data_IF_975961498698
#
_entry.id   IF_975961498698
#
_cell.length_a   1.000
_cell.length_b   1.000
_cell.length_c   1.000
_cell.angle_alpha   90.00
_cell.angle_beta   90.00
_cell.angle_gamma   90.00
#
_symmetry.space_group_name_H-M   'P 1'
#
loop_
_entity.id
_entity.type
_entity.pdbx_description
1 polymer ?
#
# COMPACT_ATOMS: atom_id res chain seq x y z
N UNK A 1 -9.69 -19.23 -1.07
CA UNK A 1 -9.62 -20.79 -1.70
C UNK A 1 -7.84 -21.71 -1.57
N UNK A 2 -7.20 -20.77 -1.88
CA UNK A 2 -6.02 -21.07 -2.15
C UNK A 2 -4.84 -20.97 -0.79
N UNK A 3 -4.90 -20.27 0.09
CA UNK A 3 -4.49 -20.43 1.96
C UNK A 3 -4.82 -21.40 2.81
N UNK A 4 -5.65 -22.30 2.11
CA UNK A 4 -6.53 -23.17 3.26
C UNK A 4 -5.82 -24.61 2.62
N UNK A 5 -4.94 -24.51 1.60
CA UNK A 5 -4.21 -25.66 0.91
C UNK A 5 -3.02 -25.71 1.06
N UNK A 6 -1.88 -25.12 1.91
CA UNK A 6 -0.61 -24.92 2.46
C UNK A 6 -0.03 -24.08 1.24
N UNK A 7 -0.52 -23.51 0.06
CA UNK A 7 0.33 -22.85 -0.68
C UNK A 7 -0.14 -20.69 -0.21
N UNK A 8 1.08 -20.68 1.06
CA UNK A 8 1.06 -19.25 1.37
C UNK A 8 1.83 -18.11 0.21
N UNK A 9 2.75 -19.20 0.27
CA UNK A 9 3.65 -18.40 -1.24
C UNK A 9 3.12 -17.64 -2.38
N UNK A 10 2.36 -19.06 -2.63
CA UNK A 10 1.67 -18.78 -4.18
C UNK A 10 0.68 -17.06 -3.88
N UNK A 11 -0.38 -17.64 -3.11
CA UNK A 11 -1.30 -16.41 -2.74
C UNK A 11 -0.59 -15.56 -2.60
N UNK A 12 0.85 -15.25 -1.46
CA UNK A 12 1.58 -13.85 -1.63
C UNK A 12 2.13 -13.31 -2.92
N UNK A 13 2.55 -14.17 -3.54
CA UNK A 13 2.94 -13.80 -4.55
C UNK A 13 2.03 -13.38 -5.74
N UNK A 14 0.94 -13.85 -5.84
CA UNK A 14 -0.25 -13.07 -6.59
C UNK A 14 -0.67 -11.67 -5.92
N UNK A 15 -0.53 -11.85 -4.67
CA UNK A 15 -1.12 -10.47 -4.16
C UNK A 15 0.11 -9.12 -4.42
N UNK A 16 1.32 -9.85 -4.27
CA UNK A 16 2.63 -8.86 -4.35
C UNK A 16 2.61 -8.07 -5.90
N UNK A 17 2.45 -9.20 -6.82
CA UNK A 17 2.16 -9.21 -7.84
C UNK A 17 1.59 -8.02 -8.69
N UNK A 18 0.11 -8.47 -7.93
CA UNK A 18 -1.14 -7.09 -8.28
C UNK A 18 -0.73 -5.87 -7.56
N UNK A 19 0.21 -5.84 -6.62
CA UNK A 19 0.00 -4.22 -5.93
C UNK A 19 1.42 -3.92 -7.03
N UNK A 20 2.69 -4.87 -7.50
CA UNK A 20 3.75 -4.23 -7.69
C UNK A 20 2.95 -3.87 -9.55
N UNK A 21 2.10 -4.28 -10.09
CA UNK A 21 1.61 -4.19 -11.31
C UNK A 21 0.35 -2.86 -11.14
N UNK A 22 -0.04 -2.72 -9.98
CA UNK A 22 -0.58 -1.18 -9.98
C UNK A 22 0.06 -0.25 -9.51
N UNK A 23 0.95 -0.28 -8.85
CA UNK A 23 2.09 0.67 -8.48
C UNK A 23 3.55 1.02 -9.89
N UNK A 24 3.59 0.50 -10.62
CA UNK A 24 4.30 0.31 -11.64
C UNK A 24 3.20 0.75 -12.95
N UNK A 25 2.22 0.72 -13.38
CA UNK A 25 1.70 0.65 -14.66
C UNK A 25 0.19 1.47 -13.87
N UNK A 26 -0.74 1.25 -13.04
CA UNK A 26 -1.96 2.07 -12.78
C UNK A 26 -1.54 3.64 -12.39
N UNK A 27 -0.76 3.22 -11.53
CA UNK A 27 -0.23 5.23 -10.90
C UNK A 27 0.29 5.92 -11.92
N UNK A 28 0.95 5.27 -12.74
CA UNK A 28 1.67 6.32 -13.90
C UNK A 28 0.77 6.65 -15.29
N UNK A 29 -0.17 5.55 -15.13
CA UNK A 29 -1.55 5.62 -16.36
C UNK A 29 -2.45 6.78 -15.73
N UNK A 30 -2.56 6.83 -14.59
CA UNK A 30 -4.07 7.66 -14.01
C UNK A 30 -3.28 8.74 -13.96
N UNK A 31 -2.02 9.06 -14.02
CA UNK A 31 -1.24 10.60 -13.95
C UNK A 31 -1.60 11.08 -15.77
N UNK A 32 -1.25 10.52 -16.17
CA UNK A 32 -1.59 10.54 -18.14
C UNK A 32 -2.60 10.64 -18.08
N UNK A 33 -3.82 9.98 -17.67
CA UNK A 33 -5.44 10.52 -17.61
C UNK A 33 -5.58 11.41 -17.22
N UNK A 34 -4.89 11.85 -16.17
CA UNK A 34 -5.37 13.05 -15.08
C UNK A 34 -5.06 14.20 -16.17
N UNK A 35 -4.06 14.11 -16.86
CA UNK A 35 -3.45 15.51 -18.14
C UNK A 35 -4.45 15.28 -19.06
N UNK A 36 -5.17 14.15 -20.01
CA UNK A 36 -5.95 14.02 -21.00
C UNK A 36 -6.76 14.99 -20.20
N UNK A 37 -7.45 14.93 -19.28
CA UNK A 37 -8.78 15.11 -18.82
C UNK A 37 -8.16 16.53 -17.86
N UNK A 38 -7.30 17.69 -18.10
CA UNK A 38 -7.00 18.79 -17.81
C UNK A 38 -7.15 18.92 -16.22
N UNK A 39 -6.73 18.04 -15.97
CA UNK A 39 -6.28 18.03 -14.17
C UNK A 39 -4.35 17.94 -13.98
N UNK A 40 -4.01 18.70 -13.22
CA UNK A 40 -3.06 18.26 -12.97
C UNK A 40 -2.58 17.56 -11.76
N UNK A 41 -2.60 15.98 -11.89
CA UNK A 41 -2.01 15.05 -11.22
C UNK A 41 -0.50 14.81 -11.56
N UNK A 42 -0.15 14.47 -10.33
CA UNK A 42 1.61 14.96 -10.28
C UNK A 42 1.71 13.30 -9.07
N UNK A 43 2.89 12.64 -9.47
CA UNK A 43 3.01 11.88 -8.57
C UNK A 43 3.41 12.23 -7.10
N UNK A 44 3.64 13.65 -6.88
CA UNK A 44 3.91 14.02 -5.43
C UNK A 44 3.27 13.88 -4.34
N UNK A 45 2.89 12.50 -3.94
CA UNK A 45 2.21 12.13 -2.62
C UNK A 45 2.83 13.00 -1.68
N UNK A 46 2.12 13.58 -0.74
CA UNK A 46 1.98 14.42 0.61
C UNK A 46 3.26 13.69 1.48
N UNK A 47 4.12 14.30 2.17
CA UNK A 47 5.50 13.65 2.66
C UNK A 47 4.84 12.53 4.11
N UNK A 48 3.55 13.12 4.79
CA UNK A 48 3.06 11.77 5.40
C UNK A 48 2.70 10.53 4.57
N UNK A 49 1.75 10.46 3.49
CA UNK A 49 1.38 9.25 2.88
C UNK A 49 2.82 8.44 1.75
N UNK A 50 3.62 9.60 1.05
CA UNK A 50 5.02 8.47 1.10
C UNK A 50 5.58 8.15 2.53
N UNK A 51 5.73 8.43 3.24
CA UNK A 51 6.49 8.19 4.74
C UNK A 51 5.87 6.47 4.96
N UNK A 52 4.20 7.00 5.32
CA UNK A 52 3.86 5.74 5.24
C UNK A 52 3.52 4.75 4.35
N UNK A 53 3.22 4.74 3.23
CA UNK A 53 3.63 3.75 2.28
C UNK A 53 4.91 3.08 2.11
N UNK A 54 6.04 4.15 2.38
CA UNK A 54 7.12 3.77 2.31
C UNK A 54 7.49 2.22 3.29
N UNK A 55 6.89 2.90 5.05
CA UNK A 55 7.48 1.67 6.46
C UNK A 55 6.51 0.77 5.84
N UNK A 56 5.37 1.19 5.63
CA UNK A 56 4.21 -0.32 5.44
C UNK A 56 4.77 -1.34 4.11
N UNK A 57 5.23 -1.01 3.63
CA UNK A 57 6.03 -1.92 1.94
C UNK A 57 7.49 -2.32 3.02
N UNK A 58 8.16 -1.64 3.83
CA UNK A 58 9.31 -2.63 4.48
C UNK A 58 8.84 -3.39 5.60
N UNK A 59 7.56 -2.77 6.16
CA UNK A 59 7.31 -3.94 7.52
C UNK A 59 6.73 -5.15 6.86
N UNK A 60 6.02 -4.98 6.22
CA UNK A 60 5.31 -6.13 4.88
C UNK A 60 6.47 -6.80 4.36
N UNK A 61 7.07 -6.39 3.88
CA UNK A 61 8.39 -7.20 3.43
C UNK A 61 9.24 -7.81 4.29
N UNK A 62 9.32 -7.58 5.26
CA UNK A 62 9.94 -8.16 6.71
C UNK A 62 9.21 -9.12 6.77
N UNK A 63 7.92 -9.09 7.11
CA UNK A 63 7.01 -9.81 7.43
C UNK A 63 7.15 -10.92 7.24
N UNK A 64 6.64 -10.87 5.50
CA UNK A 64 7.04 -12.02 4.31
C UNK A 64 8.75 -13.02 4.35
N UNK A 65 9.50 -12.13 4.55
CA UNK A 65 10.56 -13.07 4.40
C UNK A 65 10.75 -14.14 5.69
N UNK A 66 10.08 -13.74 6.75
CA UNK A 66 10.15 -14.99 7.67
C UNK A 66 9.01 -16.28 7.41
N UNK A 67 9.90 -17.10 6.59
CA UNK A 67 8.40 -18.03 5.70
C UNK A 67 7.74 -18.83 6.61
N UNK A 68 7.54 -18.57 7.78
CA UNK A 68 6.37 -19.26 8.69
C UNK A 68 5.02 -18.56 8.53
N UNK A 69 4.08 -18.81 7.40
CA UNK A 69 2.96 -18.43 8.75
C UNK A 69 1.83 -18.92 9.51
N UNK A 70 1.70 -18.14 10.43
CA UNK A 70 0.92 -18.29 11.40
C UNK A 70 -0.19 -17.18 11.50
N UNK A 71 -1.59 -18.04 11.61
CA UNK A 71 -2.69 -17.01 12.44
C UNK A 71 -2.62 -15.82 12.90
N UNK A 72 -1.57 -15.60 14.18
CA UNK A 72 -0.82 -14.39 14.84
C UNK A 72 -0.55 -14.00 13.49
N UNK A 73 0.62 -13.97 12.88
CA UNK A 73 1.36 -12.84 11.83
C UNK A 73 0.35 -12.42 10.80
N UNK A 74 -1.00 -13.28 10.68
CA UNK A 74 -2.09 -12.43 9.62
C UNK A 74 -2.65 -11.90 10.67
N UNK A 75 -2.92 -11.72 11.61
CA UNK A 75 -3.63 -11.14 12.40
C UNK A 75 -3.24 -9.69 12.84
N UNK A 76 -1.59 -9.49 12.74
CA UNK A 76 -0.16 -8.61 12.93
C UNK A 76 -0.46 -7.65 11.72
N UNK A 77 -0.64 -8.24 10.68
CA UNK A 77 -0.80 -7.54 9.29
C UNK A 77 -2.08 -6.89 9.24
N UNK A 78 -3.25 -7.42 9.70
CA UNK A 78 -4.42 -6.75 9.48
C UNK A 78 -4.78 -5.43 11.00
N UNK A 79 -3.70 -5.66 12.05
CA UNK A 79 -3.57 -4.88 12.96
C UNK A 79 -2.58 -3.91 12.39
N UNK A 80 -1.55 -4.00 11.92
CA UNK A 80 -0.79 -3.00 11.25
C UNK A 80 -1.92 -2.73 10.20
N UNK A 81 -2.38 -2.99 9.36
CA UNK A 81 -3.33 -2.14 8.22
C UNK A 81 -4.41 -1.35 9.18
N UNK A 82 -4.95 -1.46 10.26
CA UNK A 82 -6.13 -0.88 10.91
C UNK A 82 -5.19 0.36 11.42
N UNK A 83 -3.74 0.75 12.20
CA UNK A 83 -3.35 1.46 12.60
C UNK A 83 -2.88 2.22 11.42
N UNK A 84 -2.17 1.80 10.32
CA UNK A 84 -2.30 2.79 8.90
C UNK A 84 -3.98 3.47 8.97
N UNK A 85 -4.63 2.56 8.63
CA UNK A 85 -6.07 3.02 8.22
C UNK A 85 -6.58 4.48 9.42
N UNK A 86 -6.34 4.10 10.52
CA UNK A 86 -6.56 4.72 11.57
C UNK A 86 -5.32 6.23 11.56
N UNK A 87 -4.00 6.30 11.36
CA UNK A 87 -3.46 7.13 11.07
C UNK A 87 -3.61 8.57 10.16
N UNK A 88 -4.52 7.72 9.35
CA UNK A 88 -4.76 8.28 7.62
C UNK A 88 -6.22 8.95 8.01
N UNK A 89 -6.89 8.50 8.85
CA UNK A 89 -8.28 8.70 9.25
C UNK A 89 -8.00 10.19 10.27
N UNK A 90 -6.80 10.10 11.22
CA UNK A 90 -7.15 11.52 12.05
C UNK A 90 -6.13 12.48 11.64
N UNK A 91 -5.44 11.67 10.09
CA UNK A 91 -4.41 12.20 9.09
C UNK A 91 -5.17 13.61 8.84
N UNK A 92 -5.31 14.96 9.32
CA UNK A 92 -5.76 16.60 8.42
C UNK A 92 -4.46 17.08 7.93
N UNK A 93 -4.80 16.86 6.56
CA UNK A 93 -4.05 17.62 5.92
C UNK A 93 -3.79 19.15 6.13
N UNK A 94 -2.33 19.57 6.10
CA UNK A 94 -2.38 20.90 6.79
C UNK A 94 -3.30 21.75 5.00
N UNK A 95 -4.04 22.65 5.25
CA UNK A 95 -4.52 23.50 3.93
C UNK A 95 -2.77 23.94 3.76
N UNK A 96 -2.60 23.85 2.60
CA UNK A 96 -1.61 24.67 1.68
C UNK A 96 -2.13 26.12 1.89
N UNK A 97 -1.99 26.98 2.09
CA UNK A 97 -1.80 28.52 2.87
C UNK A 97 -1.29 29.03 1.09
N UNK A 98 -2.24 29.12 0.55
CA UNK A 98 -2.36 30.62 0.02
C UNK A 98 -3.23 31.59 0.50
N UNK A 99 -2.73 32.70 1.44
CA UNK A 99 -1.50 33.33 0.43
C UNK A 99 -1.21 33.81 -1.15
#
# INVERSE_FOLDING_TARGET
>A
MFAVKDKLDITIGVAVGSSTQISMFVIPFCVVVGWCMGKEMDLNFQLFETATLFITVLVVAFMMQEGTSNYFKGLMLILCYLIVAASFFVHVDPKSGDD
#
